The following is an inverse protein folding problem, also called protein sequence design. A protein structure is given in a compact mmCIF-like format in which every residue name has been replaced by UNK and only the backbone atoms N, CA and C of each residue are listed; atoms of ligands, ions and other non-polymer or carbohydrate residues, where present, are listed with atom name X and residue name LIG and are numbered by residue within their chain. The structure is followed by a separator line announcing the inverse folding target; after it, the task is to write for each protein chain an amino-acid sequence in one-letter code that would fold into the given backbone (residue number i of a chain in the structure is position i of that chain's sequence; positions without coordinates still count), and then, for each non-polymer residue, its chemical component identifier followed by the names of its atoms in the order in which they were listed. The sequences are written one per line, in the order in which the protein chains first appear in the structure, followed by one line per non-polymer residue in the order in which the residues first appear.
data_IF_961745388031
#
_entry.id   IF_961745388031
#
_cell.length_a   1.000
_cell.length_b   1.000
_cell.length_c   1.000
_cell.angle_alpha   90.00
_cell.angle_beta   90.00
_cell.angle_gamma   90.00
#
_symmetry.space_group_name_H-M   'P 1'
#
loop_
_entity.id
_entity.type
_entity.pdbx_description
1 polymer ?
#
# COMPACT_ATOMS: atom_id res chain seq x y z
N UNK A 1 4.03 9.41 74.96
CA UNK A 1 3.64 9.19 73.49
C UNK A 1 4.69 9.55 72.41
N UNK A 2 5.31 8.94 71.49
CA UNK A 2 6.05 8.99 70.84
C UNK A 2 5.81 9.17 69.22
N UNK A 3 6.06 10.33 68.60
CA UNK A 3 4.98 10.39 67.10
C UNK A 3 6.22 9.63 66.30
N UNK A 4 5.95 8.60 65.75
CA UNK A 4 6.73 8.36 64.33
C UNK A 4 6.56 9.01 63.73
N UNK A 5 7.71 9.59 62.52
CA UNK A 5 7.31 10.28 61.11
C UNK A 5 7.73 9.28 60.41
N UNK A 6 7.29 9.15 59.46
CA UNK A 6 7.40 8.25 58.35
C UNK A 6 7.72 9.29 57.05
N UNK A 7 9.03 9.52 56.92
CA UNK A 7 9.38 9.50 55.58
C UNK A 7 9.44 9.04 54.55
N UNK A 8 8.52 8.90 53.52
CA UNK A 8 8.09 8.03 52.49
C UNK A 8 8.70 8.59 51.56
N UNK A 9 10.27 8.28 51.18
CA UNK A 9 11.25 8.12 49.88
C UNK A 9 10.02 8.67 48.41
N UNK A 10 10.04 9.44 47.74
CA UNK A 10 9.40 9.07 46.40
C UNK A 10 9.98 8.49 45.48
N UNK A 11 9.92 7.18 45.40
CA UNK A 11 11.11 6.86 43.61
C UNK A 11 10.35 7.17 42.52
N UNK A 12 11.19 8.16 42.20
CA UNK A 12 10.57 8.22 40.85
C UNK A 12 10.97 7.08 39.43
N UNK A 13 9.76 6.42 39.16
CA UNK A 13 9.73 5.70 37.87
C UNK A 13 10.19 6.42 36.61
N UNK A 14 11.49 6.74 36.00
CA UNK A 14 11.36 7.42 34.96
C UNK A 14 10.67 6.14 33.92
N UNK A 15 9.47 6.40 33.44
CA UNK A 15 9.29 5.24 32.44
C UNK A 15 9.92 6.19 31.27
N UNK A 16 10.86 5.49 30.43
CA UNK A 16 11.19 5.20 29.17
C UNK A 16 10.63 4.92 28.22
N UNK A 17 9.53 5.96 27.89
CA UNK A 17 8.56 5.27 26.72
C UNK A 17 9.60 5.53 25.73
N UNK A 18 10.50 4.05 25.04
CA UNK A 18 10.54 4.32 23.77
C UNK A 18 9.93 3.99 22.83
N UNK A 19 9.17 5.31 22.03
CA UNK A 19 7.72 5.14 21.27
C UNK A 19 9.03 3.95 20.51
N UNK A 20 8.38 3.34 20.11
CA UNK A 20 8.83 2.09 18.86
C UNK A 20 8.13 2.79 17.75
N UNK A 21 9.43 2.84 17.09
CA UNK A 21 9.19 4.01 15.61
C UNK A 21 8.20 3.08 15.10
N UNK A 22 7.13 3.47 14.29
CA UNK A 22 6.43 2.16 13.98
C UNK A 22 7.27 2.43 12.66
N UNK A 23 8.22 1.46 12.12
CA UNK A 23 8.88 1.39 11.15
C UNK A 23 7.25 0.77 9.97
N UNK A 24 6.84 1.47 9.00
CA UNK A 24 6.38 1.43 8.11
C UNK A 24 6.58 -0.02 7.37
N UNK A 25 5.74 -0.80 7.65
CA UNK A 25 6.68 -2.28 6.57
C UNK A 25 6.78 -1.94 5.23
N UNK A 26 7.84 -2.31 4.53
CA UNK A 26 8.24 -2.27 3.38
C UNK A 26 7.21 -2.73 2.71
N UNK A 27 6.32 -2.42 1.55
CA UNK A 27 5.46 -2.70 0.76
C UNK A 27 6.01 -3.34 -0.30
N UNK A 28 7.21 -3.11 -0.69
CA UNK A 28 7.70 -3.71 -2.16
C UNK A 28 8.05 -5.21 -1.88
N UNK A 29 7.41 -5.40 -3.45
CA UNK A 29 7.58 -7.26 -3.66
C UNK A 29 6.45 -7.45 -4.79
N UNK A 30 6.44 -8.67 -4.83
CA UNK A 30 5.44 -9.28 -6.26
C UNK A 30 4.01 -9.54 -5.59
N UNK A 31 2.72 -8.89 -6.02
CA UNK A 31 1.64 -9.19 -5.69
C UNK A 31 1.01 -10.20 -6.92
N UNK A 32 0.16 -10.51 -6.00
CA UNK A 32 -0.90 -11.49 -7.70
C UNK A 32 -2.66 -10.57 -7.18
N UNK A 33 -2.92 -10.10 -8.11
CA UNK A 33 -4.28 -9.16 -8.64
C UNK A 33 -5.35 -9.61 -8.87
N UNK A 34 -6.17 -9.26 -8.32
CA UNK A 34 -7.49 -9.45 -9.23
C UNK A 34 -8.43 -8.30 -9.00
N UNK A 35 -9.68 -7.62 -9.55
CA UNK A 35 -10.36 -6.78 -9.76
C UNK A 35 -11.67 -6.71 -10.47
N UNK A 36 -12.07 -5.67 -10.13
CA UNK A 36 -13.19 -4.99 -10.96
C UNK A 36 -13.53 -3.85 -11.42
N UNK A 37 -13.07 -3.55 -12.84
CA UNK A 37 -13.09 -2.29 -13.97
C UNK A 37 -14.69 -1.99 -14.17
N UNK A 38 -14.83 -0.49 -14.26
CA UNK A 38 -16.49 -0.42 -14.51
C UNK A 38 -16.96 -0.38 -15.82
N UNK A 39 -15.55 -0.37 -16.74
CA UNK A 39 -15.51 -0.96 -18.53
C UNK A 39 -15.49 -1.67 -18.73
N UNK A 40 -13.91 -2.62 -18.43
CA UNK A 40 -13.97 -4.25 -18.52
C UNK A 40 -14.54 -5.69 -17.69
N UNK A 41 -14.91 -5.29 -16.71
CA UNK A 41 -15.79 -5.99 -15.53
C UNK A 41 -14.21 -6.96 -14.71
N UNK A 42 -14.31 -7.88 -14.43
CA UNK A 42 -13.80 -8.74 -13.74
C UNK A 42 -12.25 -9.24 -14.27
N UNK A 43 -11.53 -8.80 -13.91
CA UNK A 43 -10.35 -9.23 -14.30
C UNK A 43 -9.78 -10.24 -13.32
N UNK A 44 -8.53 -11.20 -13.35
CA UNK A 44 -7.82 -11.82 -12.44
C UNK A 44 -6.21 -12.22 -13.31
N UNK A 45 -5.51 -12.84 -12.40
CA UNK A 45 -4.16 -13.42 -12.40
C UNK A 45 -3.51 -12.09 -13.18
N UNK A 46 -3.68 -11.01 -12.54
CA UNK A 46 -2.68 -9.54 -13.11
C UNK A 46 -1.42 -9.88 -12.00
N UNK A 47 -0.41 -9.59 -12.44
CA UNK A 47 1.04 -9.24 -11.35
C UNK A 47 1.36 -8.01 -11.24
N UNK A 48 1.38 -7.75 -10.30
CA UNK A 48 2.18 -5.72 -9.31
C UNK A 48 3.27 -6.45 -8.97
N UNK A 49 4.30 -5.63 -9.35
CA UNK A 49 5.65 -5.07 -8.87
C UNK A 49 5.72 -4.07 -8.18
N UNK A 50 5.64 -4.08 -6.85
CA UNK A 50 5.72 -3.00 -6.18
C UNK A 50 7.25 -2.46 -5.56
N UNK A 51 8.31 -1.71 -6.05
CA UNK A 51 9.66 -1.19 -6.26
C UNK A 51 9.45 0.11 -4.96
N UNK A 52 10.53 -0.17 -3.63
CA UNK A 52 10.69 1.10 -3.14
C UNK A 52 11.67 1.98 -3.50
N UNK A 53 11.53 3.20 -4.12
CA UNK A 53 12.31 3.78 -3.96
C UNK A 53 13.11 4.57 -2.41
N UNK A 54 14.01 3.92 -2.35
CA UNK A 54 14.61 4.71 -1.19
C UNK A 54 15.26 5.57 -1.00
N UNK A 55 15.76 6.19 -1.79
CA UNK A 55 16.61 7.23 -2.39
C UNK A 55 15.81 8.26 -2.07
N UNK A 56 14.45 8.45 -2.58
CA UNK A 56 13.46 9.31 -2.29
C UNK A 56 12.28 9.03 -1.83
N UNK A 57 12.27 8.85 -0.58
CA UNK A 57 11.88 8.52 0.18
C UNK A 57 12.14 8.91 1.70
N UNK A 58 11.31 9.22 2.36
CA UNK A 58 11.72 9.63 3.95
C UNK A 58 10.91 8.50 5.34
N UNK A 59 12.22 7.83 5.26
CA UNK A 59 11.46 6.36 5.62
C UNK A 59 11.29 6.65 7.45
N UNK A 60 12.52 7.44 7.83
CA UNK A 60 12.48 7.83 9.25
C UNK A 60 11.03 9.06 9.67
N UNK A 61 9.90 9.45 8.82
CA UNK A 61 8.79 9.83 9.38
C UNK A 61 7.90 9.36 8.36
N UNK A 62 8.35 7.85 7.88
CA UNK A 62 7.06 6.72 7.22
C UNK A 62 6.58 7.29 6.38
N UNK A 63 7.09 8.18 5.42
CA UNK A 63 6.68 8.66 3.68
C UNK A 63 8.02 7.21 3.30
N UNK A 64 7.08 6.87 2.41
CA UNK A 64 7.85 5.75 1.30
C UNK A 64 7.61 6.31 -0.60
N UNK A 65 8.28 6.13 -1.15
CA UNK A 65 8.33 7.00 -2.58
C UNK A 65 8.30 4.89 -3.22
N UNK A 66 7.23 4.42 -4.13
CA UNK A 66 7.43 3.25 -4.82
C UNK A 66 7.22 3.57 -6.44
N UNK A 67 8.18 2.86 -7.26
CA UNK A 67 7.65 2.49 -8.39
C UNK A 67 6.73 1.32 -8.54
N UNK A 68 5.75 1.69 -9.65
CA UNK A 68 5.02 0.20 -9.79
C UNK A 68 5.03 -0.19 -11.11
N UNK A 69 4.83 -1.44 -11.58
CA UNK A 69 4.98 -2.06 -12.94
C UNK A 69 3.13 -3.24 -12.37
N UNK A 70 2.21 -2.94 -13.32
CA UNK A 70 1.32 -4.20 -13.59
C UNK A 70 1.31 -4.63 -14.55
N UNK A 71 1.30 -5.81 -14.80
CA UNK A 71 0.96 -6.51 -16.11
C UNK A 71 -0.22 -7.55 -15.85
N UNK A 72 -1.26 -7.33 -16.34
CA UNK A 72 -2.29 -8.22 -16.81
C UNK A 72 -2.10 -9.43 -17.41
N UNK A 73 -3.39 -10.34 -17.21
CA UNK A 73 -3.20 -11.97 -18.36
C UNK A 73 -2.84 -11.72 -19.83
N UNK A 74 -3.37 -10.67 -20.28
CA UNK A 74 -2.94 -10.63 -21.99
C UNK A 74 -2.31 -9.90 -22.17
N UNK A 75 -1.09 -9.51 -21.41
CA UNK A 75 0.42 -8.61 -21.07
C UNK A 75 0.38 -7.43 -21.53
N UNK A 76 -1.19 -6.72 -21.46
CA UNK A 76 -0.99 -5.26 -20.82
C UNK A 76 0.01 -4.78 -19.53
N UNK A 77 0.18 -3.73 -20.16
CA UNK A 77 1.42 -3.11 -18.76
C UNK A 77 0.98 -2.19 -18.32
N UNK A 78 0.22 -1.56 -17.32
CA UNK A 78 0.45 0.22 -16.79
C UNK A 78 2.27 -0.13 -15.36
N UNK A 79 2.54 1.15 -15.74
CA UNK A 79 3.34 1.77 -14.87
C UNK A 79 2.91 3.14 -14.53
N UNK A 80 3.53 2.89 -13.37
CA UNK A 80 3.30 4.61 -12.71
C UNK A 80 4.27 4.71 -11.05
N UNK A 81 3.74 5.13 -10.39
CA UNK A 81 4.54 5.73 -8.80
C UNK A 81 3.28 6.02 -8.34
N UNK A 82 3.48 5.55 -6.70
CA UNK A 82 2.73 5.62 -5.52
C UNK A 82 3.65 6.78 -4.32
N UNK A 83 2.84 7.57 -3.55
CA UNK A 83 3.85 7.78 -2.34
C UNK A 83 3.18 7.52 -0.96
N UNK A 84 3.44 6.58 -0.24
CA UNK A 84 2.26 6.07 0.98
C UNK A 84 3.33 6.89 2.22
N UNK A 85 2.26 6.88 3.31
CA UNK A 85 2.52 7.12 4.58
C UNK A 85 1.40 6.14 5.31
N UNK A 86 2.52 5.44 6.42
CA UNK A 86 1.63 4.64 6.91
C UNK A 86 1.74 3.07 6.17
N UNK A 87 0.25 2.80 6.06
CA UNK A 87 -0.40 1.56 5.23
C UNK A 87 -1.40 1.61 3.94
N UNK A 88 -1.35 3.49 3.99
CA UNK A 88 -1.80 4.13 2.99
C UNK A 88 -1.16 4.27 1.81
N UNK A 89 -1.63 4.54 0.99
CA UNK A 89 -0.95 4.69 -0.90
C UNK A 89 -1.59 5.73 -1.67
N UNK A 90 -1.05 6.81 -1.91
CA UNK A 90 -1.60 7.61 -3.19
C UNK A 90 -1.23 6.71 -4.41
N UNK A 91 -2.29 6.49 -5.30
CA UNK A 91 -0.95 5.76 -6.81
C UNK A 91 -1.30 6.96 -8.11
N UNK A 92 -0.55 6.63 -8.65
CA UNK A 92 -1.01 6.98 -10.36
C UNK A 92 -0.49 6.22 -10.86
N UNK A 93 -1.02 5.63 -12.23
CA UNK A 93 -1.25 4.46 -13.62
C UNK A 93 -1.16 5.13 -14.62
N UNK A 94 -0.70 4.50 -15.36
CA UNK A 94 -0.61 4.86 -16.82
C UNK A 94 -0.72 3.59 -17.65
N UNK A 95 -1.56 3.10 -18.58
CA UNK A 95 -1.31 1.89 -19.48
C UNK A 95 -0.03 2.38 -20.57
N UNK A 96 0.91 1.21 -21.08
CA UNK A 96 2.24 1.20 -21.72
C UNK A 96 2.06 1.47 -23.42
N UNK A 97 0.45 0.84 -23.57
CA UNK A 97 0.35 1.06 -25.08
C UNK A 97 0.03 2.43 -25.90
N UNK A 98 0.35 2.13 -26.90
CA UNK A 98 0.16 3.26 -27.90
C UNK A 98 -0.92 3.63 -28.60
N UNK A 99 -1.70 2.84 -28.88
CA UNK A 99 -3.17 3.23 -29.47
C UNK A 99 -3.95 4.33 -28.56
N UNK A 100 -5.05 4.42 -29.21
CA UNK A 100 -5.75 6.01 -28.60
C UNK A 100 -6.40 5.48 -27.71
N UNK A 101 -6.89 4.46 -27.32
CA UNK A 101 -7.12 3.82 -25.96
C UNK A 101 -6.62 3.54 -24.99
N UNK A 102 -5.38 2.73 -25.33
CA UNK A 102 -4.32 2.84 -24.14
C UNK A 102 -3.89 4.40 -23.72
N UNK A 103 -3.95 5.44 -24.38
CA UNK A 103 -3.57 6.84 -23.84
C UNK A 103 -4.39 7.63 -23.28
N UNK A 104 -5.61 6.41 -22.86
CA UNK A 104 -7.06 7.60 -22.08
C UNK A 104 -7.22 6.56 -21.01
N UNK A 105 -5.86 5.10 -20.75
CA UNK A 105 -6.30 4.17 -19.86
C UNK A 105 -5.25 4.48 -18.73
N UNK A 106 -5.56 5.40 -17.97
CA UNK A 106 -4.88 5.98 -16.71
C UNK A 106 -5.73 6.90 -15.88
N UNK A 107 -4.88 6.79 -14.68
CA UNK A 107 -6.17 7.28 -13.42
C UNK A 107 -5.02 7.67 -12.00
N UNK A 108 -5.87 7.90 -11.13
CA UNK A 108 -5.16 7.79 -9.51
C UNK A 108 -5.89 7.14 -9.27
N UNK A 109 -5.35 6.63 -7.66
CA UNK A 109 -6.15 5.75 -6.96
C UNK A 109 -5.36 5.88 -5.67
N UNK A 110 -6.25 5.41 -4.53
CA UNK A 110 -5.82 5.23 -3.02
C UNK A 110 -5.79 3.58 -2.68
N UNK A 111 -4.53 3.04 -1.97
CA UNK A 111 -4.38 1.59 -1.85
C UNK A 111 -4.00 1.70 -0.34
N UNK A 112 -5.12 0.74 0.62
CA UNK A 112 -4.70 0.35 1.82
C UNK A 112 -4.24 -0.94 2.01
N UNK A 113 -2.84 -0.93 3.11
CA UNK A 113 -2.16 -2.28 3.09
C UNK A 113 -2.66 -2.53 4.16
N UNK A 114 -3.17 -3.94 4.51
CA UNK A 114 -3.66 -4.73 5.27
C UNK A 114 -2.95 -6.30 5.69
N UNK A 115 -2.97 -6.30 6.62
CA UNK A 115 -2.24 -7.87 6.89
C UNK A 115 -3.98 -9.04 7.69
N UNK A 116 -4.33 -9.49 6.26
CA UNK A 116 -5.15 -10.50 6.57
C UNK A 116 -5.05 -11.56 6.63
N UNK A 117 -5.43 -12.66 7.56
CA UNK A 117 -5.45 -14.02 7.33
C UNK A 117 -6.13 -14.85 6.51
N UNK A 118 -5.40 -15.87 5.70
CA UNK A 118 -6.31 -16.32 4.39
C UNK A 118 -7.01 -17.71 5.41
N UNK A 119 -7.36 -18.55 4.52
CA UNK A 119 -7.87 -19.58 4.82
C UNK A 119 -7.60 -20.72 5.53
N UNK A 120 -6.09 -20.72 5.87
CA UNK A 120 -5.58 -22.22 5.83
C UNK A 120 -4.49 -21.02 7.30
N UNK A 121 -4.81 -19.67 7.75
CA UNK A 121 -4.25 -19.08 9.00
C UNK A 121 -3.18 -18.37 9.21
N UNK A 122 -2.53 -18.17 7.83
CA UNK A 122 -1.23 -17.36 7.38
C UNK A 122 -1.78 -16.08 7.05
N UNK A 123 -0.87 -15.14 8.28
CA UNK A 123 -1.11 -13.79 7.68
C UNK A 123 -0.68 -13.34 6.43
N UNK A 124 -1.27 -12.39 5.59
CA UNK A 124 -1.04 -12.05 4.15
C UNK A 124 -0.48 -10.86 4.35
N UNK A 125 -0.05 -9.89 3.61
CA UNK A 125 -0.30 -8.23 3.00
C UNK A 125 -0.80 -8.46 2.00
N UNK A 126 -1.64 -7.23 1.96
CA UNK A 126 -2.93 -7.26 1.10
C UNK A 126 -3.19 -5.80 0.51
N UNK A 127 -3.20 -5.50 -0.60
CA UNK A 127 -3.21 -4.29 -0.82
C UNK A 127 -5.14 -4.41 -1.88
N UNK A 128 -6.21 -3.14 -0.67
CA UNK A 128 -6.68 -2.90 -1.61
C UNK A 128 -6.83 -1.61 -2.39
N UNK A 129 -6.64 -1.73 -3.58
CA UNK A 129 -7.14 -0.39 -3.95
C UNK A 129 -8.97 0.17 -4.36
N UNK A 130 -8.85 1.52 -4.46
CA UNK A 130 -9.79 2.01 -5.49
C UNK A 130 -8.83 3.17 -6.21
N UNK A 131 -9.33 3.17 -7.98
CA UNK A 131 -9.31 4.39 -8.36
C UNK A 131 -9.97 4.81 -9.24
N UNK A 132 -9.61 5.99 -9.95
CA UNK A 132 -10.72 6.45 -10.75
C UNK A 132 -9.97 7.12 -12.39
N UNK A 133 -11.00 6.82 -13.36
CA UNK A 133 -9.91 7.68 -14.04
C UNK A 133 -10.70 8.01 -15.10
N UNK A 134 -10.45 9.24 -14.81
CA UNK A 134 -11.43 10.34 -15.80
C UNK A 134 -11.66 10.53 -17.32
N UNK A 135 -10.41 9.70 -18.16
CA UNK A 135 -10.78 9.84 -19.26
C UNK A 135 -10.35 8.52 -20.04
N UNK A 136 -10.79 7.43 -19.34
CA UNK A 136 -11.08 6.49 -19.51
C UNK A 136 -12.32 6.16 -19.82
N UNK A 137 -12.89 5.72 -21.26
CA UNK A 137 -14.26 5.70 -21.63
C UNK A 137 -14.88 6.96 -21.17
N UNK A 138 -14.23 8.48 -21.28
CA UNK A 138 -15.43 9.56 -20.88
C UNK A 138 -15.31 9.62 -18.89
N UNK A 139 -14.70 8.55 -18.34
CA UNK A 139 -14.79 8.05 -17.05
C UNK A 139 -15.25 6.73 -16.55
N UNK A 140 -13.93 6.62 -15.44
CA UNK A 140 -13.99 5.16 -15.09
C UNK A 140 -13.65 4.88 -13.67
N UNK A 141 -13.33 3.66 -13.12
CA UNK A 141 -13.27 3.14 -11.69
C UNK A 141 -13.18 2.40 -11.64
N UNK A 142 -12.52 1.17 -11.00
CA UNK A 142 -12.63 -0.09 -9.87
C UNK A 142 -11.73 0.10 -8.91
N UNK A 143 -12.02 -1.28 -8.24
CA UNK A 143 -11.42 -2.08 -7.39
C UNK A 143 -10.58 -3.59 -7.71
N UNK A 144 -9.72 -3.14 -6.74
CA UNK A 144 -8.31 -4.03 -6.80
C UNK A 144 -7.90 -4.91 -5.73
N UNK A 145 -7.95 -6.15 -5.53
CA UNK A 145 -7.28 -6.33 -4.39
C UNK A 145 -5.95 -7.28 -4.53
N UNK A 146 -4.88 -7.08 -4.31
CA UNK A 146 -3.74 -7.56 -4.47
C UNK A 146 -2.94 -8.45 -3.05
N UNK A 147 -2.72 -9.65 -3.49
CA UNK A 147 -1.81 -10.17 -2.22
C UNK A 147 -0.89 -10.76 -2.22
N UNK A 148 0.53 -10.26 -1.74
CA UNK A 148 1.68 -10.56 -1.76
C UNK A 148 1.99 -11.48 -2.04
N UNK A 149 3.04 -12.21 -2.51
CA UNK A 149 3.61 -13.59 -3.26
C UNK A 149 4.41 -13.44 -2.16
N UNK A 150 4.81 -14.66 -1.21
CA UNK A 150 5.58 -15.08 -0.76
C UNK A 150 6.60 -15.95 -1.36
N UNK A 151 7.76 -15.35 -1.47
CA UNK A 151 8.73 -16.28 -2.07
C UNK A 151 9.38 -17.12 -1.32
#
# INVERSE_FOLDING_TARGET
MRKLVCLGLSSLLSLSCFGALLANPDLSGKYHCSGYDSHDKAYANATLILTLDAKDSDLSNGYAAYHLLLTEQDGIQYVGEAAANGNMLGVYFENTGVDAKAKTDRGVGIEIATHDSNRQGKTETVLHKFYYEPNYFNGGNGLQTCIKQTV
#
